data_IF_013367551940
#
_entry.id   IF_013367551940
#
_cell.length_a   1.000
_cell.length_b   1.000
_cell.length_c   1.000
_cell.angle_alpha   90.00
_cell.angle_beta   90.00
_cell.angle_gamma   90.00
#
_symmetry.space_group_name_H-M   'P 1'
#
loop_
_entity.id
_entity.type
_entity.pdbx_description
1 polymer ?
#
# COMPACT_ATOMS: atom_id res chain seq x y z
N UNK A 1 25.40 74.83 27.43
CA UNK A 1 25.70 73.23 25.91
C UNK A 1 24.88 72.11 26.85
N UNK A 2 24.03 71.69 26.51
CA UNK A 2 23.13 70.93 26.80
C UNK A 2 23.41 69.95 25.83
N UNK A 3 24.02 68.40 26.70
CA UNK A 3 23.93 67.15 25.52
C UNK A 3 22.93 66.35 26.14
N UNK A 4 21.90 65.81 24.51
CA UNK A 4 20.69 65.66 24.52
C UNK A 4 21.40 63.66 24.14
N UNK A 5 20.89 62.87 25.10
CA UNK A 5 21.26 61.97 25.36
C UNK A 5 20.66 60.61 24.73
N UNK A 6 20.40 60.57 23.19
CA UNK A 6 19.56 59.73 22.62
C UNK A 6 19.21 58.13 22.64
N UNK A 7 18.40 57.90 23.31
CA UNK A 7 17.83 56.10 24.01
C UNK A 7 17.37 55.69 22.67
N UNK A 8 17.90 55.13 22.10
CA UNK A 8 17.43 54.47 20.66
C UNK A 8 17.03 52.72 21.39
N UNK A 9 15.59 52.73 21.62
CA UNK A 9 14.77 51.73 22.33
C UNK A 9 14.66 50.75 21.06
N UNK A 10 15.37 49.75 21.27
CA UNK A 10 15.69 48.64 20.38
C UNK A 10 14.10 47.40 20.71
N UNK A 11 13.39 47.88 19.82
CA UNK A 11 12.00 46.75 20.58
C UNK A 11 12.07 45.48 19.26
N UNK A 12 12.80 44.07 20.24
CA UNK A 12 12.93 43.09 19.43
C UNK A 12 12.20 42.34 19.50
N UNK A 13 11.34 42.26 18.57
CA UNK A 13 10.35 40.96 18.37
C UNK A 13 10.12 40.03 18.34
N UNK A 14 9.88 39.30 19.08
CA UNK A 14 9.93 37.97 19.36
C UNK A 14 9.06 37.12 17.99
N UNK A 15 9.67 36.79 16.82
CA UNK A 15 8.88 36.61 15.84
C UNK A 15 8.45 35.10 16.30
N UNK A 16 7.72 34.37 17.35
CA UNK A 16 7.45 32.91 17.27
C UNK A 16 6.71 32.43 16.42
N UNK A 17 7.68 31.68 15.14
CA UNK A 17 7.41 31.02 14.19
C UNK A 17 6.83 29.22 15.00
N UNK A 18 5.70 29.44 15.34
CA UNK A 18 4.85 28.14 15.47
C UNK A 18 4.99 27.48 14.62
N UNK A 19 6.04 26.85 13.98
CA UNK A 19 6.56 25.70 13.43
C UNK A 19 5.28 24.81 13.92
N UNK A 20 4.13 24.76 12.75
CA UNK A 20 3.48 23.27 13.06
C UNK A 20 4.46 22.11 12.99
N UNK A 21 4.84 21.17 13.34
CA UNK A 21 5.13 20.09 12.97
C UNK A 21 4.13 19.47 12.40
N UNK A 22 3.60 19.28 11.26
CA UNK A 22 3.40 18.58 10.44
C UNK A 22 3.24 17.16 10.69
N UNK A 23 2.48 16.44 11.88
CA UNK A 23 2.50 15.56 12.28
C UNK A 23 1.71 13.97 11.01
N UNK A 24 2.32 14.74 10.02
CA UNK A 24 1.37 13.60 8.88
C UNK A 24 2.75 12.12 9.01
N UNK A 25 2.68 11.17 9.75
CA UNK A 25 3.00 10.34 9.99
C UNK A 25 3.09 9.35 8.53
N UNK A 26 4.29 9.35 8.00
CA UNK A 26 4.05 9.29 6.59
C UNK A 26 3.61 7.78 6.32
N UNK A 27 2.59 7.37 5.27
CA UNK A 27 2.12 5.97 5.13
C UNK A 27 3.29 4.87 4.85
N UNK A 28 3.69 4.28 5.16
CA UNK A 28 4.47 2.61 5.36
C UNK A 28 4.16 2.09 4.12
N UNK A 29 4.81 1.35 3.31
CA UNK A 29 4.80 0.24 2.07
C UNK A 29 4.60 -0.90 3.21
N UNK A 30 3.56 -1.67 2.42
CA UNK A 30 3.35 -2.90 2.61
C UNK A 30 4.27 -3.95 2.21
N UNK A 31 5.25 -4.33 2.48
CA UNK A 31 6.34 -5.32 2.30
C UNK A 31 6.03 -6.60 2.59
N UNK A 32 6.80 -7.53 2.22
CA UNK A 32 7.33 -9.13 3.12
C UNK A 32 9.05 -9.37 2.75
N UNK A 33 9.77 -9.87 3.69
CA UNK A 33 11.06 -10.61 3.21
C UNK A 33 11.97 -9.31 3.87
N UNK A 34 13.65 -9.74 3.88
CA UNK A 34 14.31 -8.86 4.12
C UNK A 34 14.63 -7.85 3.43
N UNK A 35 14.89 -6.34 4.24
CA UNK A 35 15.25 -5.18 3.47
C UNK A 35 15.99 -5.22 2.49
N UNK A 36 17.04 -5.92 3.00
CA UNK A 36 18.57 -6.20 2.17
C UNK A 36 18.09 -7.32 1.02
N UNK A 37 17.13 -7.67 0.63
CA UNK A 37 17.34 -8.82 -0.43
C UNK A 37 17.24 -8.08 -1.79
N UNK A 38 18.55 -8.53 -2.68
CA UNK A 38 18.38 -8.42 -3.99
C UNK A 38 17.76 -8.16 -4.65
N UNK A 39 16.77 -8.75 -4.83
CA UNK A 39 15.78 -9.19 -5.65
C UNK A 39 14.48 -8.39 -4.82
N UNK A 40 14.15 -7.66 -5.53
CA UNK A 40 12.76 -7.17 -5.89
C UNK A 40 11.43 -7.28 -6.34
N UNK A 41 10.14 -7.81 -5.55
CA UNK A 41 9.15 -7.82 -6.29
C UNK A 41 8.44 -6.83 -6.45
N UNK A 42 7.50 -6.03 -7.24
CA UNK A 42 6.69 -4.96 -6.62
C UNK A 42 5.39 -5.82 -7.49
N UNK A 43 4.35 -6.20 -6.85
CA UNK A 43 3.13 -5.98 -7.52
C UNK A 43 2.13 -5.42 -7.14
N UNK A 44 1.26 -4.72 -8.53
CA UNK A 44 0.05 -3.88 -8.78
C UNK A 44 -0.59 -4.69 -8.55
N UNK A 45 -1.76 -4.41 -7.74
CA UNK A 45 -2.93 -5.33 -7.39
C UNK A 45 -3.77 -4.23 -7.34
N UNK A 46 -5.10 -5.50 -7.55
CA UNK A 46 -6.75 -4.83 -7.03
C UNK A 46 -7.24 -5.22 -6.19
N UNK A 47 -7.70 -5.17 -5.42
CA UNK A 47 -8.65 -5.92 -3.91
C UNK A 47 -9.97 -6.40 -4.88
N UNK A 48 -10.64 -5.96 -5.74
CA UNK A 48 -11.83 -6.88 -6.27
C UNK A 48 -11.57 -7.79 -7.21
N UNK A 49 -10.08 -7.63 -8.01
CA UNK A 49 -9.43 -8.72 -8.98
C UNK A 49 -9.57 -10.19 -8.60
N UNK A 50 -10.50 -10.79 -9.54
CA UNK A 50 -10.24 -12.14 -9.17
C UNK A 50 -9.31 -12.77 -9.31
N UNK A 51 -7.94 -12.81 -10.35
CA UNK A 51 -6.85 -13.26 -10.35
C UNK A 51 -6.09 -13.06 -9.43
N UNK A 52 -6.02 -11.51 -8.87
CA UNK A 52 -4.90 -11.24 -7.70
C UNK A 52 -5.28 -11.99 -6.48
N UNK A 53 -6.96 -12.37 -6.17
CA UNK A 53 -7.34 -13.32 -5.65
C UNK A 53 -6.41 -14.70 -5.47
N UNK A 54 -6.14 -15.12 -7.12
CA UNK A 54 -5.82 -16.29 -6.77
C UNK A 54 -4.50 -16.44 -6.88
N UNK A 55 -3.78 -15.45 -6.60
CA UNK A 55 -1.80 -14.79 -7.21
C UNK A 55 -1.79 -15.16 -5.27
N UNK A 56 -2.48 -14.58 -4.45
CA UNK A 56 -2.64 -14.87 -3.28
C UNK A 56 -2.92 -16.45 -2.39
N UNK A 57 -3.61 -17.10 -3.57
CA UNK A 57 -4.00 -18.24 -3.10
C UNK A 57 -2.97 -19.40 -3.41
N UNK A 58 -2.88 -19.31 -4.69
CA UNK A 58 -2.16 -20.22 -5.16
C UNK A 58 -0.88 -20.07 -5.81
N UNK A 59 -0.06 -18.90 -6.04
CA UNK A 59 1.01 -18.50 -6.51
C UNK A 59 1.88 -18.11 -4.95
N UNK A 60 1.71 -16.93 -4.32
CA UNK A 60 1.86 -16.39 -3.13
C UNK A 60 2.57 -17.00 -1.95
N UNK A 61 1.71 -18.36 -1.86
CA UNK A 61 2.33 -19.42 -0.35
C UNK A 61 3.93 -19.82 -1.01
N UNK A 62 3.65 -20.13 -2.09
CA UNK A 62 4.99 -21.24 -2.82
C UNK A 62 6.14 -20.10 -2.38
N UNK A 63 5.81 -19.18 -3.26
CA UNK A 63 6.84 -17.62 -3.27
C UNK A 63 7.02 -17.28 -2.19
N UNK A 64 6.54 -16.91 -1.40
CA UNK A 64 6.75 -17.04 0.21
C UNK A 64 7.86 -18.11 1.07
N UNK A 65 7.45 -19.18 1.05
CA UNK A 65 7.90 -20.07 1.62
C UNK A 65 9.58 -20.27 0.80
N UNK A 66 9.77 -20.25 -0.55
CA UNK A 66 10.57 -20.82 -1.02
C UNK A 66 11.75 -19.46 -1.33
N UNK A 67 11.08 -17.99 -1.47
CA UNK A 67 12.09 -16.82 -1.91
C UNK A 67 11.96 -15.95 -0.77
N UNK A 68 10.79 -15.63 0.00
CA UNK A 68 10.33 -14.40 0.64
C UNK A 68 11.69 -14.94 2.44
N UNK A 69 10.83 -16.24 2.82
CA UNK A 69 11.23 -16.57 4.15
C UNK A 69 12.85 -16.76 4.54
N UNK A 70 13.23 -17.17 2.99
CA UNK A 70 14.81 -17.21 2.88
C UNK A 70 15.55 -16.10 2.94
N UNK A 71 14.90 -14.98 2.49
CA UNK A 71 15.54 -13.47 2.64
C UNK A 71 16.09 -13.35 1.49
N UNK A 72 15.89 -14.25 0.19
CA UNK A 72 16.09 -13.90 -1.34
C UNK A 72 15.74 -12.84 -1.95
N UNK A 73 14.71 -12.54 -1.52
CA UNK A 73 13.43 -12.07 -2.30
C UNK A 73 12.58 -11.17 -1.48
N UNK A 74 12.49 -9.69 -1.82
CA UNK A 74 11.57 -9.02 -0.88
C UNK A 74 10.28 -8.73 -1.67
N UNK A 75 8.95 -8.87 -1.07
CA UNK A 75 7.88 -8.21 -2.24
C UNK A 75 6.94 -7.09 -1.74
N UNK A 76 7.10 -5.64 -2.77
CA UNK A 76 6.10 -4.68 -1.90
C UNK A 76 4.56 -5.27 -2.95
N UNK A 77 3.73 -4.83 -1.97
CA UNK A 77 2.24 -4.34 -2.94
C UNK A 77 1.98 -3.31 -2.61
N UNK A 78 1.43 -2.88 -3.97
CA UNK A 78 1.14 -1.69 -4.87
C UNK A 78 0.06 -1.71 -5.15
N UNK A 79 -1.19 -0.54 -4.24
CA UNK A 79 -2.48 -0.27 -4.96
C UNK A 79 -2.72 0.18 -6.36
N UNK A 80 -3.50 -0.57 -6.98
CA UNK A 80 -3.70 -0.51 -7.99
C UNK A 80 -5.62 -0.72 -8.54
N UNK A 81 -6.25 0.42 -7.74
CA UNK A 81 -7.47 -0.40 -7.65
C UNK A 81 -8.31 0.20 -9.02
N UNK A 82 -9.00 -0.77 -9.33
CA UNK A 82 -9.86 -1.05 -10.77
C UNK A 82 -11.24 -0.09 -10.53
N UNK A 83 -11.69 -0.32 -9.57
CA UNK A 83 -13.18 0.48 -9.15
C UNK A 83 -13.25 1.02 -7.39
N UNK A 84 -14.64 1.82 -7.28
CA UNK A 84 -14.37 2.49 -6.03
C UNK A 84 -14.71 0.98 -4.77
N UNK A 85 -14.61 0.11 -5.27
CA UNK A 85 -14.97 -0.89 -4.15
C UNK A 85 -13.59 -1.26 -3.95
N UNK A 86 -12.96 -1.56 -4.62
CA UNK A 86 -11.41 -1.75 -4.78
C UNK A 86 -10.85 -0.60 -4.15
N UNK A 87 -11.02 0.71 -4.26
CA UNK A 87 -10.29 1.64 -3.86
C UNK A 87 -10.57 2.10 -2.00
N UNK A 88 -11.89 1.82 -1.86
CA UNK A 88 -12.47 1.51 -0.11
C UNK A 88 -11.54 0.51 0.48
N UNK A 89 -11.63 -0.82 0.06
CA UNK A 89 -10.90 -1.84 0.54
C UNK A 89 -9.43 -1.63 0.22
N UNK A 90 -8.84 -0.74 0.02
CA UNK A 90 -7.09 -0.85 -0.76
C UNK A 90 -7.29 0.67 0.65
N UNK A 91 -7.61 1.31 0.87
CA UNK A 91 -7.24 2.28 1.86
C UNK A 91 -7.99 2.12 3.49
N UNK A 92 -8.59 0.53 3.30
CA UNK A 92 -8.92 -0.03 4.96
C UNK A 92 -7.81 -1.00 4.73
N UNK A 93 -7.04 -1.59 3.80
CA UNK A 93 -5.95 -2.60 3.54
C UNK A 93 -4.55 -1.67 4.14
N UNK A 94 -4.58 -0.60 3.65
CA UNK A 94 -3.59 0.60 4.06
C UNK A 94 -3.48 0.61 5.70
N UNK A 95 -4.94 1.33 6.19
CA UNK A 95 -4.91 1.47 7.52
C UNK A 95 -4.08 1.47 8.59
N UNK A 96 -4.34 0.48 8.61
CA UNK A 96 -3.02 0.00 10.48
C UNK A 96 -1.57 0.83 10.33
N UNK A 97 -1.53 1.12 8.67
CA UNK A 97 0.19 1.86 8.76
C UNK A 97 1.15 1.50 9.28
N UNK A 98 1.18 -0.46 9.87
CA UNK A 98 1.94 -0.99 10.14
C UNK A 98 3.36 -1.51 9.36
N UNK A 99 2.75 -1.48 7.75
CA UNK A 99 3.93 -2.00 7.00
C UNK A 99 3.61 -3.40 6.46
N UNK A 100 2.69 -3.97 7.25
CA UNK A 100 2.54 -5.11 7.65
C UNK A 100 1.17 -6.05 6.15
N UNK A 101 1.53 -7.04 5.88
CA UNK A 101 0.20 -7.32 4.51
C UNK A 101 -1.20 -8.33 5.17
N UNK A 102 -0.89 -8.90 6.86
CA UNK A 102 -1.81 -9.72 7.11
C UNK A 102 -3.11 -8.99 6.64
N UNK A 103 -3.38 -7.85 6.69
CA UNK A 103 -4.61 -7.33 6.29
C UNK A 103 -5.04 -7.17 5.06
N UNK A 104 -3.91 -7.22 3.64
CA UNK A 104 -4.13 -6.87 2.48
C UNK A 104 -4.22 -9.05 2.00
N UNK A 105 -3.59 -9.71 2.69
CA UNK A 105 -3.63 -11.10 2.56
C UNK A 105 -5.28 -11.75 3.07
N UNK A 106 -6.12 -11.20 4.21
CA UNK A 106 -7.16 -11.25 4.61
C UNK A 106 -8.19 -11.11 3.56
N UNK A 107 -8.10 -9.69 3.09
CA UNK A 107 -9.33 -9.49 2.29
C UNK A 107 -8.91 -9.93 0.81
N UNK A 108 -7.89 -10.15 0.06
CA UNK A 108 -7.96 -11.29 -0.67
C UNK A 108 -8.37 -12.24 -0.84
N UNK A 109 -8.01 -13.06 0.28
CA UNK A 109 -8.42 -14.36 0.38
C UNK A 109 -9.67 -14.78 0.92
N UNK A 110 -10.38 -13.63 1.53
CA UNK A 110 -12.18 -13.38 1.80
C UNK A 110 -12.90 -12.83 0.87
N UNK A 111 -11.68 -12.41 -0.21
CA UNK A 111 -12.93 -11.27 -1.47
C UNK A 111 -14.23 -12.03 -1.84
N UNK A 112 -14.77 -13.21 -1.96
CA UNK A 112 -15.48 -13.65 -2.45
C UNK A 112 -16.93 -13.44 -1.33
N UNK A 113 -16.57 -13.10 0.12
CA UNK A 113 -17.47 -12.69 1.06
C UNK A 113 -17.95 -11.20 1.16
N UNK A 114 -16.91 -10.61 0.49
CA UNK A 114 -16.91 -9.28 0.63
C UNK A 114 -17.42 -7.94 -0.44
N UNK A 115 -16.51 -8.76 -1.66
CA UNK A 115 -16.02 -7.70 -3.02
C UNK A 115 -17.51 -8.39 -3.71
N UNK A 116 -18.58 -8.11 -3.26
CA UNK A 116 -19.96 -8.41 -3.59
C UNK A 116 -21.62 -7.44 -3.43
N UNK A 117 -22.27 -7.05 -3.89
CA UNK A 117 -23.17 -6.31 -4.15
C UNK A 117 -22.98 -5.27 -5.53
N UNK A 118 -24.55 -4.55 -5.55
CA UNK A 118 -25.00 -4.35 -6.87
C UNK A 118 -24.04 -2.63 -7.29
N UNK A 119 -23.66 -1.94 -5.58
CA UNK A 119 -23.10 -1.04 -5.50
C UNK A 119 -21.92 -0.73 -4.92
N UNK A 120 -20.99 0.20 -4.48
CA UNK A 120 -20.10 0.44 -4.17
C UNK A 120 -20.11 0.52 -2.63
N UNK A 121 -21.38 1.22 -2.46
CA UNK A 121 -21.75 0.98 -0.62
C UNK A 121 -22.10 -0.30 -0.14
N UNK A 122 -22.92 -0.81 -1.15
CA UNK A 122 -23.10 -2.82 -0.69
C UNK A 122 -21.92 -3.16 -0.36
N UNK A 123 -21.19 -3.29 -1.00
CA UNK A 123 -19.61 -3.48 -1.05
C UNK A 123 -19.04 -3.20 -0.28
N UNK A 124 -18.99 -1.86 0.54
CA UNK A 124 -18.31 -1.53 1.44
C UNK A 124 -18.98 -2.12 3.16
N UNK A 125 -20.29 -2.03 2.61
CA UNK A 125 -20.83 -2.95 3.76
C UNK A 125 -20.76 -4.11 4.16
N UNK A 126 -20.18 -5.00 3.19
CA UNK A 126 -19.75 -6.32 3.45
C UNK A 126 -18.65 -6.15 3.35
N UNK A 127 -17.89 -5.32 3.34
CA UNK A 127 -15.95 -5.85 3.83
C UNK A 127 -16.35 -5.06 5.17
N UNK A 128 -16.91 -4.01 5.61
CA UNK A 128 -17.20 -4.05 7.14
C UNK A 128 -17.20 -5.30 7.73
N UNK A 129 -18.35 -5.97 7.73
CA UNK A 129 -18.81 -6.70 7.99
C UNK A 129 -17.78 -8.22 8.11
N UNK A 130 -17.36 -8.33 7.05
CA UNK A 130 -16.36 -9.29 6.77
C UNK A 130 -14.97 -9.28 7.72
N UNK A 131 -14.55 -7.86 7.93
CA UNK A 131 -13.09 -7.88 8.34
C UNK A 131 -13.45 -7.19 10.22
N UNK A 132 -15.09 -7.39 10.40
CA UNK A 132 -15.79 -7.88 12.22
C UNK A 132 -15.62 -9.37 12.16
N UNK A 133 -15.67 -9.90 11.01
CA UNK A 133 -16.04 -11.25 11.46
C UNK A 133 -14.57 -12.38 11.31
N UNK A 134 -13.87 -11.55 10.79
CA UNK A 134 -12.41 -11.84 10.73
C UNK A 134 -11.50 -11.64 11.82
N UNK A 135 -11.84 -10.48 13.18
CA UNK A 135 -11.64 -10.24 13.88
C UNK A 135 -10.18 -8.71 13.90
N UNK A 136 -10.55 -8.41 12.63
CA UNK A 136 -9.33 -7.35 12.26
C UNK A 136 -10.37 -5.93 12.35
N UNK A 137 -9.35 -5.37 13.48
CA UNK A 137 -9.72 -4.38 14.05
C UNK A 137 -9.11 -3.06 13.87
N UNK A 138 -9.73 -1.85 12.91
CA UNK A 138 -9.64 -0.94 12.39
C UNK A 138 -10.53 0.02 12.26
N UNK A 139 -10.40 1.32 12.46
CA UNK A 139 -11.06 2.83 13.00
C UNK A 139 -11.55 2.66 11.03
N UNK A 140 -12.87 1.89 10.54
CA UNK A 140 -13.26 1.69 9.12
C UNK A 140 -13.73 3.02 8.75
N UNK A 141 -14.71 3.97 9.97
CA UNK A 141 -14.82 5.43 9.24
C UNK A 141 -13.58 6.08 8.97
N UNK A 142 -12.91 6.47 9.66
CA UNK A 142 -11.56 6.99 9.92
C UNK A 142 -10.27 6.26 8.54
N UNK A 143 -10.46 5.24 8.49
CA UNK A 143 -9.69 4.72 7.38
C UNK A 143 -10.59 5.28 6.36
N UNK A 144 -11.51 4.94 5.72
CA UNK A 144 -11.82 5.74 4.67
C UNK A 144 -12.41 7.01 4.36
N UNK A 145 -11.93 8.32 5.60
CA UNK A 145 -12.22 9.05 5.68
C UNK A 145 -10.31 10.11 5.45
N UNK A 146 -9.68 8.71 5.53
CA UNK A 146 -7.83 9.88 5.78
C UNK A 146 -7.68 9.66 4.19
N UNK A 147 -7.36 11.48 4.56
CA UNK A 147 -7.30 11.57 2.62
C UNK A 147 -5.72 11.60 2.74
N UNK A 148 -4.49 11.28 3.59
CA UNK A 148 -3.41 10.39 3.70
C UNK A 148 -3.22 9.44 3.13
N UNK A 149 -3.94 8.79 3.31
CA UNK A 149 -4.33 7.36 2.65
C UNK A 149 -4.42 7.11 1.17
N UNK A 150 -5.61 7.92 1.24
CA UNK A 150 -6.34 8.14 -0.19
C UNK A 150 -5.05 8.56 -0.99
N UNK A 151 -4.50 9.53 -0.56
CA UNK A 151 -3.60 9.94 -1.76
C UNK A 151 -2.12 8.87 -2.10
N UNK A 152 -2.04 8.06 -0.92
CA UNK A 152 -1.14 7.05 -0.71
C UNK A 152 -1.62 6.24 -2.14
N UNK A 153 -2.91 5.47 -1.88
CA UNK A 153 -3.18 4.54 -2.66
C UNK A 153 -3.55 5.07 -4.35
N UNK A 154 -3.78 6.18 -4.49
CA UNK A 154 -3.99 7.00 -5.84
C UNK A 154 -2.36 7.24 -6.01
N UNK A 155 -1.38 7.69 -5.18
CA UNK A 155 -0.11 7.66 -5.98
C UNK A 155 0.70 6.54 -6.56
N UNK A 156 0.42 5.26 -5.91
CA UNK A 156 0.74 3.74 -6.47
C UNK A 156 0.22 3.44 -7.75
N UNK A 157 -1.07 3.85 -7.61
CA UNK A 157 -1.58 3.59 -9.28
C UNK A 157 -1.18 4.47 -10.45
N UNK A 158 -1.10 5.54 -10.48
CA UNK A 158 -0.12 6.48 -10.70
C UNK A 158 1.07 6.49 -11.05
N UNK A 159 1.66 6.08 -10.38
CA UNK A 159 3.22 5.30 -10.65
C UNK A 159 3.23 4.11 -11.24
N UNK A 160 2.18 3.19 -10.89
CA UNK A 160 2.34 1.98 -11.95
C UNK A 160 2.02 2.46 -13.43
N UNK A 161 1.19 3.47 -13.80
CA UNK A 161 0.59 3.75 -14.93
C UNK A 161 2.14 4.40 -15.71
N UNK A 162 2.61 5.03 -14.98
CA UNK A 162 3.37 6.03 -15.61
C UNK A 162 5.26 5.52 -15.64
N UNK A 163 5.20 4.83 -14.43
CA UNK A 163 6.74 4.25 -14.56
C UNK A 163 6.80 2.49 -15.12
N UNK A 164 6.13 2.12 -14.88
CA UNK A 164 5.79 0.33 -15.90
C UNK A 164 4.89 0.08 -16.71
N UNK A 165 3.91 1.28 -17.02
CA UNK A 165 3.00 1.15 -17.76
C UNK A 165 1.50 -0.17 -17.73
N UNK A 166 1.52 0.04 -16.10
CA UNK A 166 0.79 -0.65 -15.77
C UNK A 166 -0.88 -0.45 -16.69
N UNK A 167 -1.65 -1.44 -16.81
CA UNK A 167 -3.20 -1.36 -17.57
C UNK A 167 -3.72 -2.24 -17.06
N UNK A 168 -3.68 -3.66 -16.16
CA UNK A 168 -4.03 -5.08 -15.97
C UNK A 168 -3.27 -5.26 -14.27
N UNK A 169 -4.53 -6.34 -13.76
CA UNK A 169 -3.92 -6.36 -12.42
C UNK A 169 -4.16 -8.04 -12.46
N UNK A 170 -3.44 -8.61 -11.96
CA UNK A 170 -1.98 -8.62 -11.18
C UNK A 170 -1.11 -8.05 -12.23
N UNK A 171 -0.16 -7.17 -11.99
CA UNK A 171 1.15 -7.29 -12.58
C UNK A 171 2.23 -6.90 -11.84
N UNK A 172 3.09 -7.47 -12.44
CA UNK A 172 4.40 -8.07 -11.38
C UNK A 172 5.42 -7.43 -12.19
N UNK A 173 6.21 -6.78 -11.02
CA UNK A 173 7.77 -6.16 -11.43
C UNK A 173 8.85 -6.76 -10.72
N UNK A 174 9.67 -7.25 -11.06
CA UNK A 174 10.70 -7.96 -10.66
C UNK A 174 12.54 -7.35 -10.89
N UNK A 175 13.14 -6.60 -10.28
CA UNK A 175 13.99 -5.57 -10.48
C UNK A 175 14.13 -4.79 -11.43
N UNK A 176 12.20 -3.62 -11.30
CA UNK A 176 12.21 -2.80 -12.35
C UNK A 176 11.79 -3.16 -13.67
N UNK A 177 12.00 -4.51 -13.90
CA UNK A 177 11.35 -5.42 -15.34
C UNK A 177 9.85 -5.59 -15.28
N UNK A 178 9.14 -5.66 -15.88
CA UNK A 178 7.86 -6.57 -16.01
C UNK A 178 7.69 -7.49 -16.67
N UNK A 179 7.45 -8.54 -15.26
CA UNK A 179 7.41 -9.75 -15.77
C UNK A 179 6.15 -10.36 -16.87
N UNK A 180 6.56 -10.82 -18.08
CA UNK A 180 5.57 -10.49 -19.53
C UNK A 180 5.07 -11.95 -19.48
N UNK A 181 5.21 -13.34 -18.32
CA UNK A 181 4.91 -14.52 -18.40
C UNK A 181 3.94 -14.76 -17.65
N UNK A 182 3.15 -15.83 -18.54
CA UNK A 182 1.59 -16.42 -17.15
C UNK A 182 1.93 -16.57 -15.96
N UNK A 183 1.54 -15.74 -15.57
CA UNK A 183 1.41 -15.80 -13.36
C UNK A 183 0.70 -16.98 -12.73
N UNK A 184 2.22 -17.84 -12.83
CA UNK A 184 1.90 -18.95 -12.10
C UNK A 184 3.52 -19.10 -11.35
N UNK A 185 3.26 -19.86 -10.40
CA UNK A 185 4.80 -20.48 -9.48
C UNK A 185 5.92 -20.84 -10.50
N UNK A 186 5.45 -21.52 -10.94
CA UNK A 186 6.48 -22.50 -11.96
C UNK A 186 7.33 -21.20 -12.75
N UNK A 187 6.65 -20.22 -13.29
CA UNK A 187 7.56 -19.05 -14.43
C UNK A 187 8.14 -18.42 -13.47
N UNK A 188 7.14 -18.00 -12.10
CA UNK A 188 8.39 -16.80 -11.69
C UNK A 188 9.57 -17.96 -10.83
N UNK A 189 9.67 -18.94 -10.16
CA UNK A 189 10.19 -19.68 -9.80
C UNK A 189 11.32 -19.68 -10.87
N UNK A 190 11.43 -20.34 -12.06
CA UNK A 190 12.19 -19.97 -13.01
C UNK A 190 12.97 -18.68 -13.48
N UNK A 191 12.35 -17.92 -13.46
CA UNK A 191 12.55 -16.32 -13.47
C UNK A 191 13.39 -15.95 -12.59
N UNK A 192 13.00 -16.20 -11.22
CA UNK A 192 14.32 -15.79 -9.80
C UNK A 192 15.32 -16.79 -9.59
N UNK A 193 15.54 -17.54 -10.16
CA UNK A 193 16.38 -19.06 -9.81
C UNK A 193 17.36 -18.38 -11.16
N UNK A 194 17.07 -17.97 -11.89
CA UNK A 194 18.38 -17.05 -12.83
C UNK A 194 18.49 -15.66 -12.52
N UNK A 195 18.21 -14.94 -11.28
CA UNK A 195 18.25 -13.35 -10.73
C UNK A 195 19.37 -14.06 -9.24
N UNK A 196 19.24 -14.88 -9.02
CA UNK A 196 20.15 -15.47 -7.23
C UNK A 196 21.26 -16.45 -8.01
#
# INVERSE_FOLDING_TARGET
MKKIVSILFIILVNFSTNLFADDSQSIKRIFEGKKSAKITIIAYESLTCGHCADFHKNVYPDLKKDFIDRGLVKIEFRHFPLDIAAFNASKIGQCKNDGKSKVLHTLFLGQKKWARGKTPEEATKYLKKFLEDEGVNVNFEKCLNDKNIEDFVLNDRIEGVKKFKVNATPTIIINDKKFEKALNYKNIKKYLEKLI
#
